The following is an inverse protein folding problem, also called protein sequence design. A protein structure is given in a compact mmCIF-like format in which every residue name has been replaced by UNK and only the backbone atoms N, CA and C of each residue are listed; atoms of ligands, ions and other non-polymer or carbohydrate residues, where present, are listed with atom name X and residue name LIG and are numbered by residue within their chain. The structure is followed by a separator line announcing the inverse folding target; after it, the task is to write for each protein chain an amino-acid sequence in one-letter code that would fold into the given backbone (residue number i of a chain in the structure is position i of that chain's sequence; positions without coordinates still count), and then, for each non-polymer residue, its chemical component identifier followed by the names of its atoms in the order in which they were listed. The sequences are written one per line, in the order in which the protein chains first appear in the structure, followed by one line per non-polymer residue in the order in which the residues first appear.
data_IF_216300164223
#
_entry.id   IF_216300164223
#
_cell.length_a   1.000
_cell.length_b   1.000
_cell.length_c   1.000
_cell.angle_alpha   90.00
_cell.angle_beta   90.00
_cell.angle_gamma   90.00
#
_symmetry.space_group_name_H-M   'P 1'
#
loop_
_entity.id
_entity.type
_entity.pdbx_description
1 polymer ?
#
# COMPACT_ATOMS: atom_id res chain seq x y z
N UNK A 1 -7.41 -5.57 9.13
CA UNK A 1 -6.59 -5.01 8.09
C UNK A 1 -6.69 -5.38 7.41
N UNK A 2 -6.54 -4.67 5.58
CA UNK A 2 -6.78 -5.13 4.38
C UNK A 2 -6.98 -6.30 3.74
N UNK A 3 -6.96 -6.87 3.07
CA UNK A 3 -6.27 -8.09 2.38
C UNK A 3 -5.35 -7.36 1.06
N UNK A 4 -4.49 -7.16 1.51
CA UNK A 4 -3.83 -6.78 0.05
C UNK A 4 -3.36 -7.54 -0.80
N UNK A 5 -3.78 -8.64 -0.66
CA UNK A 5 -3.18 -9.63 -2.42
C UNK A 5 -4.50 -9.76 -2.82
N UNK A 6 -5.69 -9.52 -2.26
CA UNK A 6 -7.12 -9.07 -3.39
C UNK A 6 -6.92 -7.48 -3.71
N UNK A 7 -6.18 -6.45 -2.99
CA UNK A 7 -6.11 -5.00 -3.68
C UNK A 7 -5.21 -5.44 -5.07
N UNK A 8 -3.80 -6.02 -4.49
CA UNK A 8 -3.01 -6.47 -5.63
C UNK A 8 -3.18 -6.89 -7.12
N UNK A 9 -4.11 -7.97 -6.79
CA UNK A 9 -4.58 -8.04 -7.97
C UNK A 9 -5.80 -7.83 -8.74
N UNK A 10 -6.58 -6.81 -7.97
CA UNK A 10 -7.51 -5.39 -8.76
C UNK A 10 -6.84 -4.31 -9.38
N UNK A 11 -5.54 -4.22 -9.20
CA UNK A 11 -5.04 -3.04 -9.77
C UNK A 11 -4.29 -3.65 -11.56
N UNK A 12 -4.00 -3.08 -12.46
CA UNK A 12 -3.09 -2.78 -13.38
C UNK A 12 -2.00 -2.16 -12.87
N UNK A 13 -1.55 -1.55 -11.97
CA UNK A 13 -0.40 -1.29 -11.21
C UNK A 13 -0.40 -1.11 -9.87
N UNK A 14 0.56 -1.99 -9.06
CA UNK A 14 0.59 -2.28 -7.61
C UNK A 14 0.93 -1.25 -6.86
N UNK A 15 0.06 0.11 -6.88
CA UNK A 15 0.42 1.20 -6.27
C UNK A 15 -0.82 1.84 -5.29
N UNK A 16 -0.30 2.00 -4.21
CA UNK A 16 -1.01 2.57 -3.46
C UNK A 16 -0.17 4.20 -2.94
N UNK A 17 -1.48 5.27 -2.55
CA UNK A 17 -0.97 6.76 -2.00
C UNK A 17 -2.10 6.65 -1.26
N UNK A 18 -1.58 6.91 -0.03
CA UNK A 18 -2.06 7.46 1.13
C UNK A 18 -2.18 8.29 2.05
N UNK A 19 -3.12 9.20 1.68
CA UNK A 19 -2.90 10.69 2.19
C UNK A 19 -3.24 10.60 3.86
N UNK A 20 -3.38 9.48 4.50
CA UNK A 20 -4.21 9.86 5.94
C UNK A 20 -3.12 8.83 6.94
N UNK A 21 -1.94 8.32 6.01
CA UNK A 21 -0.71 7.50 7.21
C UNK A 21 -1.86 6.36 7.55
N UNK A 22 -2.98 5.66 6.98
CA UNK A 22 -3.60 4.40 7.97
C UNK A 22 -2.82 3.51 8.16
N UNK A 23 -1.56 3.14 7.18
CA UNK A 23 -0.84 1.87 6.80
C UNK A 23 0.57 1.73 7.39
N UNK A 24 1.08 0.64 7.41
CA UNK A 24 2.80 0.73 7.85
C UNK A 24 3.43 0.28 6.69
N UNK A 25 4.19 1.58 6.64
CA UNK A 25 4.88 0.97 4.84
C UNK A 25 5.71 -0.11 4.43
N UNK A 26 6.04 -0.66 5.97
CA UNK A 26 6.80 -2.03 5.62
C UNK A 26 5.60 -3.59 5.20
N UNK A 27 4.77 -3.05 6.48
CA UNK A 27 3.05 -4.04 5.95
C UNK A 27 2.57 -3.84 4.12
N UNK A 28 2.60 -2.96 3.60
CA UNK A 28 2.28 -2.99 2.48
C UNK A 28 3.52 -3.17 1.64
N UNK A 29 3.83 -2.76 1.72
CA UNK A 29 5.73 -3.32 0.68
C UNK A 29 6.03 -4.59 0.67
N UNK A 30 5.30 -5.80 1.83
CA UNK A 30 5.87 -6.98 2.17
C UNK A 30 5.00 -7.68 1.04
N UNK A 31 3.47 -7.23 0.91
CA UNK A 31 2.46 -8.03 -0.56
C UNK A 31 2.83 -7.37 -1.40
N UNK A 32 4.01 -6.98 -2.06
CA UNK A 32 4.46 -6.20 -3.21
C UNK A 32 3.44 -5.23 -4.16
N UNK A 33 2.81 -4.27 -2.97
CA UNK A 33 2.35 -3.05 -3.39
C UNK A 33 3.37 -2.13 -3.03
N UNK A 34 3.91 -1.18 -3.94
CA UNK A 34 4.38 0.19 -4.22
C UNK A 34 3.31 1.04 -2.98
N UNK A 35 4.08 1.76 -1.95
CA UNK A 35 3.76 2.39 -0.93
C UNK A 35 3.89 4.14 -1.18
N UNK A 36 3.47 5.50 -0.73
CA UNK A 36 3.49 6.12 -0.64
C UNK A 36 2.71 6.96 -0.24
N UNK A 37 3.63 7.81 1.71
CA UNK A 37 2.73 8.22 2.29
C UNK A 37 3.35 9.92 2.52
N UNK A 38 2.39 10.81 3.43
CA UNK A 38 2.68 12.07 2.98
C UNK A 38 3.10 12.05 4.07
N UNK A 39 4.61 13.05 4.31
CA UNK A 39 5.49 13.17 5.78
C UNK A 39 6.20 11.87 6.28
N UNK A 40 6.44 11.26 5.46
CA UNK A 40 6.77 10.27 6.15
C UNK A 40 7.95 9.44 4.77
N UNK A 41 9.05 9.53 5.20
CA UNK A 41 9.96 9.11 4.77
C UNK A 41 10.03 7.28 4.34
#
# INVERSE_FOLDING_TARGET
VPNFEQIKAALRQPVIFDGRNLYQPAQVRQHGLEYFAIGRR
#
